data_IF_180622939870
#
_entry.id   IF_180622939870
#
_cell.length_a   1.000
_cell.length_b   1.000
_cell.length_c   1.000
_cell.angle_alpha   90.00
_cell.angle_beta   90.00
_cell.angle_gamma   90.00
#
_symmetry.space_group_name_H-M   'P 1'
#
loop_
_entity.id
_entity.type
_entity.pdbx_description
1 polymer ?
#
# COMPACT_ATOMS: atom_id res chain seq x y z
N UNK A 1 15.74 20.72 7.03
CA UNK A 1 15.77 21.78 8.11
C UNK A 1 14.74 21.91 9.06
N UNK A 2 15.71 22.51 10.11
CA UNK A 2 14.67 22.36 11.84
C UNK A 2 15.59 23.56 12.33
N UNK A 3 14.85 24.34 12.64
CA UNK A 3 15.28 25.71 13.64
C UNK A 3 14.78 25.52 15.27
N UNK A 4 16.03 25.52 15.60
CA UNK A 4 16.16 25.45 16.87
C UNK A 4 17.05 26.68 17.74
N UNK A 5 16.24 28.12 18.56
CA UNK A 5 17.24 28.85 19.23
C UNK A 5 17.49 28.60 20.60
N UNK A 6 18.63 29.63 20.48
CA UNK A 6 20.01 29.56 21.59
C UNK A 6 19.21 30.16 22.33
N UNK A 7 19.73 29.44 23.87
CA UNK A 7 19.81 29.99 25.36
C UNK A 7 21.37 31.16 25.55
N UNK A 8 20.78 32.43 25.80
CA UNK A 8 22.26 32.99 26.36
C UNK A 8 22.46 32.91 28.16
N UNK A 9 23.36 32.37 28.13
CA UNK A 9 23.78 32.63 29.77
C UNK A 9 24.52 33.95 29.79
N UNK A 10 24.00 34.63 30.79
CA UNK A 10 24.44 36.44 31.36
C UNK A 10 25.31 35.83 32.54
N UNK A 11 26.16 37.13 32.21
CA UNK A 11 28.29 36.42 32.88
C UNK A 11 27.88 37.56 34.32
N UNK A 12 28.45 37.23 35.24
CA UNK A 12 28.23 37.76 36.32
C UNK A 12 30.10 38.66 36.27
N UNK A 13 29.76 40.16 36.67
CA UNK A 13 31.20 41.04 36.86
C UNK A 13 30.66 41.72 37.85
N UNK A 14 31.78 41.52 39.02
CA UNK A 14 31.75 42.32 40.52
C UNK A 14 32.45 43.71 39.95
N UNK A 15 32.21 44.73 40.27
CA UNK A 15 32.93 46.05 40.96
C UNK A 15 32.79 46.91 42.46
N UNK A 16 33.39 46.98 42.68
CA UNK A 16 33.63 47.52 44.34
C UNK A 16 33.25 48.83 44.34
N UNK A 17 32.28 49.25 45.23
CA UNK A 17 32.30 50.18 46.33
C UNK A 17 33.28 51.60 45.95
N UNK A 18 32.68 52.63 45.52
CA UNK A 18 32.99 54.45 45.86
C UNK A 18 31.80 54.84 46.21
N UNK A 19 32.56 55.61 48.03
CA UNK A 19 31.70 55.92 48.86
C UNK A 19 31.47 57.29 48.64
N UNK A 20 30.13 58.08 48.44
CA UNK A 20 30.35 59.32 48.42
C UNK A 20 29.21 59.46 48.88
N UNK A 21 29.55 60.27 49.81
CA UNK A 21 28.21 61.26 50.75
C UNK A 21 27.85 62.11 50.00
N UNK A 22 26.58 61.73 50.02
CA UNK A 22 25.38 62.62 49.48
C UNK A 22 24.05 62.15 49.57
N UNK A 23 23.03 63.41 50.12
CA UNK A 23 21.86 63.86 50.70
C UNK A 23 20.75 62.64 50.29
N UNK A 24 20.26 61.99 51.76
CA UNK A 24 19.13 61.50 52.21
C UNK A 24 17.73 62.34 51.80
N UNK A 25 17.60 62.25 50.28
CA UNK A 25 15.86 62.83 49.97
C UNK A 25 15.13 61.32 50.74
N UNK A 26 14.91 61.59 51.75
CA UNK A 26 13.59 61.18 52.64
C UNK A 26 12.46 60.85 51.56
N UNK A 27 12.50 59.50 50.88
CA UNK A 27 11.49 58.71 50.58
C UNK A 27 10.76 58.45 51.62
N UNK A 28 9.62 58.93 52.35
CA UNK A 28 8.32 58.52 52.92
C UNK A 28 7.88 57.05 52.19
N UNK A 29 8.57 56.48 52.56
CA UNK A 29 7.76 54.86 52.41
C UNK A 29 6.35 55.20 53.54
N UNK A 30 5.01 55.54 52.91
CA UNK A 30 3.22 55.47 53.41
C UNK A 30 3.74 54.15 53.94
N UNK A 31 3.90 54.06 54.86
CA UNK A 31 3.35 52.92 56.08
C UNK A 31 2.11 53.28 56.63
N UNK A 32 0.99 52.88 55.64
CA UNK A 32 -0.32 52.72 56.15
C UNK A 32 -0.48 51.82 57.28
N UNK A 33 -0.32 52.16 58.79
CA UNK A 33 -0.59 51.30 59.49
C UNK A 33 -2.02 51.18 59.55
N UNK A 34 -2.76 50.10 58.69
CA UNK A 34 -4.41 49.88 59.01
C UNK A 34 -4.37 47.84 59.18
N UNK A 35 -4.14 47.58 60.25
CA UNK A 35 -3.49 45.85 60.41
C UNK A 35 -4.85 45.57 60.73
N UNK A 36 -5.90 45.75 60.10
CA UNK A 36 -7.32 44.88 60.67
C UNK A 36 -7.56 44.47 59.29
N UNK A 37 -7.58 44.80 58.03
CA UNK A 37 -8.16 44.32 56.82
C UNK A 37 -7.40 43.21 55.77
N UNK A 38 -6.02 43.85 56.45
CA UNK A 38 -4.60 43.13 55.35
C UNK A 38 -4.99 41.42 55.51
N UNK A 39 -4.87 40.89 56.54
CA UNK A 39 -4.70 39.98 57.38
C UNK A 39 -6.04 38.97 56.65
N UNK A 40 -7.07 39.51 56.48
CA UNK A 40 -8.51 39.04 55.54
C UNK A 40 -7.52 38.13 53.89
N UNK A 41 -7.73 39.57 53.69
CA UNK A 41 -6.98 39.70 52.17
C UNK A 41 -5.77 38.57 52.07
N UNK A 42 -4.69 38.17 52.77
CA UNK A 42 -3.83 37.30 52.83
C UNK A 42 -4.56 35.71 53.06
N UNK A 43 -5.55 35.70 54.07
CA UNK A 43 -6.37 34.13 53.87
C UNK A 43 -7.00 34.01 52.40
N UNK A 44 -7.70 34.99 52.21
CA UNK A 44 -8.60 35.36 50.77
C UNK A 44 -7.63 34.98 49.67
N UNK A 45 -6.43 35.45 49.73
CA UNK A 45 -5.90 35.28 48.52
C UNK A 45 -5.18 33.56 48.90
N UNK A 46 -4.45 33.26 49.46
CA UNK A 46 -3.60 31.97 49.98
C UNK A 46 -5.17 30.93 49.65
N UNK A 47 -6.40 30.93 50.09
CA UNK A 47 -7.40 30.02 49.86
C UNK A 47 -7.99 29.78 48.09
N UNK A 48 -7.38 31.03 47.55
CA UNK A 48 -8.48 30.90 45.96
C UNK A 48 -6.50 30.23 45.57
N UNK A 49 -5.38 30.62 45.64
CA UNK A 49 -4.17 29.79 45.19
C UNK A 49 -4.20 28.49 45.68
N UNK A 50 -4.75 27.82 46.88
CA UNK A 50 -4.92 26.28 46.91
C UNK A 50 -5.89 25.88 46.24
N UNK A 51 -7.44 26.31 46.11
CA UNK A 51 -8.42 26.21 45.25
C UNK A 51 -7.68 25.98 43.64
N UNK A 52 -7.04 26.65 43.26
CA UNK A 52 -6.18 26.65 41.73
C UNK A 52 -5.32 25.74 41.53
N UNK A 53 -4.35 25.32 42.19
CA UNK A 53 -3.59 24.56 42.62
C UNK A 53 -4.42 22.93 42.68
N UNK A 54 -5.06 22.90 43.30
CA UNK A 54 -6.20 21.49 43.37
C UNK A 54 -6.60 21.26 42.05
N UNK A 55 -7.36 22.51 41.99
CA UNK A 55 -8.55 22.62 40.29
C UNK A 55 -7.54 22.21 39.20
N UNK A 56 -6.29 22.69 39.25
CA UNK A 56 -5.50 22.34 37.92
C UNK A 56 -5.06 20.97 38.22
N UNK A 57 -4.57 20.28 39.00
CA UNK A 57 -3.41 19.35 39.46
C UNK A 57 -4.91 18.04 39.10
N UNK A 58 -6.41 17.96 39.53
CA UNK A 58 -7.15 17.63 39.22
C UNK A 58 -7.50 17.71 37.94
N UNK A 59 -7.68 18.49 37.33
CA UNK A 59 -8.06 18.57 35.43
C UNK A 59 -6.75 17.91 34.80
N UNK A 60 -5.81 18.21 35.23
CA UNK A 60 -4.90 17.09 34.25
C UNK A 60 -5.15 15.73 34.62
N UNK A 61 -4.97 15.36 35.66
CA UNK A 61 -5.30 13.63 36.16
C UNK A 61 -6.75 13.23 35.30
N UNK A 62 -7.76 14.34 35.18
CA UNK A 62 -8.91 13.40 34.06
C UNK A 62 -8.64 13.61 32.92
N UNK A 63 -7.67 14.79 32.68
CA UNK A 63 -7.45 14.68 31.08
C UNK A 63 -6.03 13.67 31.09
N UNK A 64 -5.37 13.31 31.74
CA UNK A 64 -4.62 11.97 31.30
C UNK A 64 -5.03 10.68 31.04
N UNK A 65 -5.96 9.86 32.27
CA UNK A 65 -6.89 9.24 32.30
C UNK A 65 -7.62 9.40 31.32
N UNK A 66 -8.31 10.18 30.87
CA UNK A 66 -9.52 10.09 29.54
C UNK A 66 -8.74 9.77 27.93
N UNK A 67 -7.60 10.21 27.99
CA UNK A 67 -6.22 10.23 27.26
C UNK A 67 -5.85 8.70 27.00
N UNK A 68 -5.13 8.48 28.48
CA UNK A 68 -5.04 6.94 28.79
C UNK A 68 -5.67 5.82 27.90
N UNK A 69 -7.25 5.91 28.53
CA UNK A 69 -8.51 5.42 27.96
C UNK A 69 -8.71 5.31 26.72
N UNK A 70 -8.55 6.63 25.76
CA UNK A 70 -9.08 6.69 24.02
C UNK A 70 -8.00 5.87 23.74
N UNK A 71 -6.55 5.70 23.97
CA UNK A 71 -5.70 5.41 24.07
C UNK A 71 -5.41 3.87 23.80
N UNK A 72 -5.79 3.33 24.48
CA UNK A 72 -5.79 1.89 25.09
C UNK A 72 -6.83 1.42 24.26
N UNK A 73 -8.93 1.59 24.29
CA UNK A 73 -9.42 1.87 23.21
C UNK A 73 -8.93 1.71 22.06
N UNK A 74 -8.18 2.73 21.24
CA UNK A 74 -7.90 2.86 19.81
C UNK A 74 -6.96 1.67 19.77
N UNK A 75 -6.07 1.08 20.70
CA UNK A 75 -5.53 -0.23 20.60
C UNK A 75 -6.05 -1.30 20.29
N UNK A 76 -7.72 -1.39 21.14
CA UNK A 76 -7.70 -2.92 21.32
C UNK A 76 -8.92 -2.62 19.73
N UNK A 77 -9.67 -1.68 19.59
CA UNK A 77 -10.45 -1.41 18.24
C UNK A 77 -9.38 -1.80 17.37
N UNK A 78 -8.00 -1.37 17.17
CA UNK A 78 -7.22 -1.69 15.85
C UNK A 78 -6.81 -3.27 15.92
N UNK A 79 -6.83 -3.45 17.65
CA UNK A 79 -6.48 -5.28 17.44
C UNK A 79 -8.17 -6.09 16.92
N UNK A 80 -8.66 -5.56 16.89
CA UNK A 80 -10.17 -6.08 16.71
C UNK A 80 -9.92 -6.02 15.16
N UNK A 81 -10.07 -5.05 14.52
CA UNK A 81 -9.78 -4.71 12.99
C UNK A 81 -8.79 -5.71 12.44
N UNK A 82 -7.68 -6.07 12.98
CA UNK A 82 -6.55 -7.28 13.07
C UNK A 82 -7.45 -8.61 12.75
N UNK A 83 -8.23 -8.96 13.62
CA UNK A 83 -8.38 -10.07 13.74
C UNK A 83 -9.77 -10.08 12.67
N UNK A 84 -10.56 -9.12 12.70
CA UNK A 84 -11.24 -9.51 11.52
C UNK A 84 -11.12 -9.30 9.68
N UNK A 85 -9.75 -8.99 9.81
CA UNK A 85 -9.09 -9.39 8.41
C UNK A 85 -8.71 -10.72 8.15
N UNK A 86 -7.98 -11.51 9.32
CA UNK A 86 -7.44 -12.66 9.84
C UNK A 86 -8.93 -13.93 9.79
N UNK A 87 -9.54 -13.46 10.09
CA UNK A 87 -11.36 -14.27 10.03
C UNK A 87 -11.83 -14.27 8.63
N UNK A 88 -11.88 -12.97 7.49
CA UNK A 88 -12.00 -13.07 6.31
C UNK A 88 -11.05 -13.95 5.55
N UNK A 89 -10.40 -13.65 5.93
CA UNK A 89 -8.78 -14.37 5.08
C UNK A 89 -9.04 -16.03 5.09
N UNK A 90 -9.69 -16.41 6.46
CA UNK A 90 -10.04 -17.52 6.66
C UNK A 90 -11.37 -18.31 6.13
N UNK A 91 -12.43 -17.47 6.30
CA UNK A 91 -13.51 -17.73 6.32
C UNK A 91 -13.96 -17.42 4.39
N UNK A 92 -13.44 -16.88 3.91
CA UNK A 92 -13.06 -16.18 2.75
C UNK A 92 -14.92 -15.31 2.30
N UNK A 93 -15.29 -14.91 2.95
CA UNK A 93 -17.11 -14.32 3.31
C UNK A 93 -16.35 -12.90 4.60
N UNK A 94 -17.69 -11.79 4.37
CA UNK A 94 -17.53 -11.12 5.18
C UNK A 94 -18.13 -11.33 6.67
N UNK A 95 -17.41 -11.20 7.55
CA UNK A 95 -17.35 -11.20 8.91
C UNK A 95 -17.62 -10.40 9.76
N UNK A 96 -19.35 -10.05 10.38
CA UNK A 96 -19.47 -9.34 11.71
C UNK A 96 -19.46 -9.79 12.82
N UNK A 97 -18.77 -9.26 13.75
CA UNK A 97 -18.78 -10.05 15.06
C UNK A 97 -18.40 -9.30 16.33
N UNK A 98 -19.31 -9.39 17.31
CA UNK A 98 -19.09 -8.85 18.52
C UNK A 98 -18.34 -9.21 19.49
N UNK A 99 -17.54 -9.58 20.32
CA UNK A 99 -16.75 -10.02 21.01
C UNK A 99 -16.50 -9.45 22.48
N UNK A 100 -17.11 -8.55 22.61
CA UNK A 100 -17.44 -8.21 23.75
C UNK A 100 -18.63 -7.32 23.67
N UNK A 101 -19.78 -7.50 24.44
CA UNK A 101 -21.16 -6.54 23.86
C UNK A 101 -20.73 -5.58 25.37
N UNK A 102 -20.13 -5.92 26.48
CA UNK A 102 -20.03 -4.79 27.47
C UNK A 102 -19.03 -4.00 27.82
N UNK A 103 -17.74 -4.10 26.70
CA UNK A 103 -17.12 -2.77 26.81
C UNK A 103 -16.86 -2.68 25.03
N UNK A 104 -17.88 -2.78 24.50
CA UNK A 104 -18.47 -2.36 22.77
C UNK A 104 -17.12 -2.95 21.95
N UNK A 105 -16.95 -4.36 22.55
CA UNK A 105 -15.69 -4.65 21.20
C UNK A 105 -16.08 -5.55 20.34
N UNK A 106 -15.24 -5.39 18.80
CA UNK A 106 -16.48 -5.71 17.87
C UNK A 106 -15.37 -5.10 16.18
N UNK A 107 -15.90 -5.87 15.61
CA UNK A 107 -15.38 -5.72 14.06
C UNK A 107 -16.32 -6.32 13.19
N UNK A 108 -16.32 -5.21 11.82
CA UNK A 108 -17.08 -5.64 11.08
C UNK A 108 -15.91 -5.95 9.64
N UNK A 109 -16.36 -6.45 9.07
CA UNK A 109 -14.74 -7.21 8.04
C UNK A 109 -15.81 -7.60 6.65
N UNK A 110 -15.56 -6.88 5.65
CA UNK A 110 -16.01 -6.65 4.47
C UNK A 110 -14.83 -7.07 3.01
N UNK A 111 -15.63 -8.06 2.57
CA UNK A 111 -14.31 -8.60 1.47
C UNK A 111 -14.77 -8.52 -0.13
N UNK A 112 -14.17 -7.59 -0.69
CA UNK A 112 -14.30 -6.93 -2.42
C UNK A 112 -13.67 -7.54 -3.24
N UNK A 113 -14.33 -8.05 -4.16
CA UNK A 113 -13.08 -8.08 -5.60
C UNK A 113 -13.25 -6.97 -6.81
N UNK A 114 -12.35 -5.91 -6.75
CA UNK A 114 -12.48 -5.25 -7.11
C UNK A 114 -12.99 -5.42 -8.91
N UNK A 115 -13.88 -5.07 -9.42
CA UNK A 115 -14.35 -5.22 -10.97
C UNK A 115 -12.94 -4.25 -12.09
N UNK A 116 -12.35 -4.55 -12.49
CA UNK A 116 -11.33 -3.71 -13.67
C UNK A 116 -12.15 -3.61 -14.80
N UNK A 117 -11.42 -2.87 -15.28
CA UNK A 117 -11.46 -2.05 -16.60
C UNK A 117 -10.55 -2.79 -17.91
N UNK A 118 -10.74 -2.39 -18.91
CA UNK A 118 -9.46 -2.77 -19.44
C UNK A 118 -8.06 -2.47 -19.28
N UNK A 119 -7.54 -1.80 -18.12
CA UNK A 119 -6.37 -1.20 -17.81
C UNK A 119 -6.10 -1.82 -16.52
N UNK A 120 -4.63 -2.21 -16.07
CA UNK A 120 -4.57 -1.98 -14.44
C UNK A 120 -2.93 -1.95 -14.45
N UNK A 121 -2.75 -0.72 -13.35
CA UNK A 121 -1.56 -0.13 -12.53
C UNK A 121 -1.40 -1.33 -11.88
N UNK A 122 0.18 -2.21 -12.20
CA UNK A 122 0.50 -2.77 -10.87
C UNK A 122 0.86 -1.81 -9.66
N UNK A 123 0.67 -2.01 -8.84
CA UNK A 123 0.63 -1.35 -7.23
C UNK A 123 2.48 -1.23 -6.96
N UNK A 124 3.00 -1.92 -7.03
CA UNK A 124 4.44 -2.17 -6.66
C UNK A 124 5.44 -1.41 -7.86
N UNK A 125 6.71 -0.93 -7.74
CA UNK A 125 7.93 -0.71 -8.32
C UNK A 125 8.52 -2.23 -8.80
N UNK A 126 8.79 -2.66 -9.59
CA UNK A 126 9.35 -3.45 -10.17
C UNK A 126 11.15 -2.95 -10.48
N UNK A 127 12.23 -3.70 -9.21
CA UNK A 127 13.63 -3.80 -9.53
C UNK A 127 14.05 -4.58 -10.93
N UNK A 128 15.36 -4.56 -11.31
CA UNK A 128 15.31 -5.69 -12.77
C UNK A 128 15.64 -7.03 -12.12
N UNK A 129 14.90 -7.86 -13.08
CA UNK A 129 14.64 -8.86 -12.74
C UNK A 129 13.54 -9.70 -12.14
N UNK A 130 12.78 -8.31 -11.46
CA UNK A 130 11.25 -8.62 -10.59
C UNK A 130 10.34 -9.04 -11.82
N UNK A 131 9.43 -9.26 -11.40
CA UNK A 131 7.92 -9.96 -12.65
C UNK A 131 6.92 -9.57 -11.45
N UNK A 132 6.15 -8.32 -12.93
CA UNK A 132 4.51 -8.45 -12.31
C UNK A 132 3.13 -9.53 -12.88
N UNK A 133 3.04 -10.13 -12.24
CA UNK A 133 1.45 -11.45 -12.59
C UNK A 133 0.27 -10.20 -12.52
N UNK A 134 -0.31 -10.86 -13.97
CA UNK A 134 -1.67 -10.06 -14.41
C UNK A 134 -2.33 -11.32 -15.22
N UNK A 135 -3.71 -11.60 -14.06
CA UNK A 135 -4.70 -12.35 -14.15
C UNK A 135 -5.35 -11.97 -15.25
N UNK A 136 -5.51 -13.18 -16.09
CA UNK A 136 -6.56 -12.83 -17.68
C UNK A 136 -7.50 -13.73 -17.20
N UNK A 137 -7.67 -14.18 -16.69
CA UNK A 137 -8.47 -15.62 -16.00
C UNK A 137 -9.38 -15.01 -14.59
N UNK A 138 -10.58 -15.29 -14.82
CA UNK A 138 -11.22 -15.61 -13.15
C UNK A 138 -10.94 -16.19 -11.86
N UNK A 139 -11.17 -16.25 -10.80
CA UNK A 139 -10.86 -16.90 -9.73
C UNK A 139 -12.16 -17.70 -9.13
N UNK A 140 -12.30 -18.34 -8.41
CA UNK A 140 -13.94 -18.95 -7.65
C UNK A 140 -13.28 -18.03 -6.22
N UNK A 141 -14.54 -17.60 -5.67
CA UNK A 141 -14.12 -16.96 -4.80
C UNK A 141 -13.70 -18.38 -3.92
N UNK A 142 -14.28 -19.08 -3.37
CA UNK A 142 -14.52 -19.83 -2.48
C UNK A 142 -13.02 -21.09 -2.57
N UNK A 143 -12.97 -21.32 -3.69
CA UNK A 143 -12.36 -22.75 -3.60
C UNK A 143 -10.47 -22.19 -4.69
N UNK A 144 -10.95 -20.93 -4.75
CA UNK A 144 -9.69 -20.03 -5.33
C UNK A 144 -9.42 -20.71 -7.39
N UNK A 145 -10.06 -21.78 -7.34
CA UNK A 145 -9.69 -22.60 -8.67
C UNK A 145 -9.74 -21.19 -9.59
N UNK A 146 -9.25 -21.74 -10.99
CA UNK A 146 -9.38 -21.01 -12.09
C UNK A 146 -11.00 -21.13 -12.85
N UNK A 147 -11.63 -20.05 -13.15
CA UNK A 147 -13.02 -20.58 -13.54
C UNK A 147 -13.14 -19.05 -14.57
N UNK A 148 -14.85 -19.58 -15.38
CA UNK A 148 -14.88 -17.82 -16.57
C UNK A 148 -16.64 -18.25 -16.09
N UNK A 149 -16.79 -18.88 -15.37
CA UNK A 149 -18.16 -19.21 -15.41
C UNK A 149 -19.32 -17.46 -15.06
N UNK A 150 -18.29 -16.61 -14.46
CA UNK A 150 -19.29 -15.75 -14.08
C UNK A 150 -18.98 -14.41 -15.57
N UNK A 151 -18.25 -14.93 -16.23
CA UNK A 151 -18.03 -14.04 -17.93
C UNK A 151 -17.18 -12.78 -17.57
N UNK A 152 -16.46 -13.06 -16.48
CA UNK A 152 -15.40 -12.25 -16.35
C UNK A 152 -13.82 -12.48 -16.50
N UNK A 153 -13.53 -13.24 -17.47
CA UNK A 153 -12.54 -13.67 -17.85
C UNK A 153 -12.29 -12.58 -19.16
N UNK A 154 -11.13 -12.28 -19.08
CA UNK A 154 -10.47 -11.54 -20.70
C UNK A 154 -10.77 -12.02 -22.11
N UNK A 155 -11.39 -11.63 -22.86
CA UNK A 155 -11.60 -11.95 -24.34
C UNK A 155 -10.65 -11.05 -25.27
N UNK A 156 -9.41 -10.92 -25.16
CA UNK A 156 -8.67 -9.58 -25.62
C UNK A 156 -7.43 -10.48 -26.98
N UNK A 157 -7.86 -9.90 -28.32
CA UNK A 157 -6.83 -9.90 -29.27
C UNK A 157 -5.83 -9.62 -29.19
N UNK A 158 -5.72 -8.39 -28.34
CA UNK A 158 -4.18 -7.50 -28.44
C UNK A 158 -3.90 -7.27 -26.69
N UNK A 159 -2.42 -6.97 -26.54
CA UNK A 159 -2.55 -6.76 -25.70
C UNK A 159 -1.60 -5.57 -25.37
N UNK A 160 -1.20 -4.26 -23.95
CA UNK A 160 -0.79 -3.60 -24.63
C UNK A 160 0.09 -3.17 -22.86
N UNK A 161 1.90 -3.36 -23.50
CA UNK A 161 2.26 -2.79 -21.57
C UNK A 161 2.87 -2.06 -21.95
N UNK A 162 2.77 -1.09 -20.55
CA UNK A 162 3.02 -0.02 -20.21
C UNK A 162 4.51 0.26 -19.05
N UNK A 163 5.56 1.03 -19.51
CA UNK A 163 6.67 0.73 -18.50
C UNK A 163 7.16 1.66 -18.15
N UNK A 164 8.15 1.84 -17.13
CA UNK A 164 9.16 2.68 -17.01
C UNK A 164 8.30 4.02 -16.59
N UNK A 165 9.42 4.93 -15.72
CA UNK A 165 8.74 6.35 -15.34
C UNK A 165 9.50 7.68 -16.04
N UNK A 166 11.15 7.14 -16.95
CA UNK A 166 11.76 8.38 -16.96
C UNK A 166 12.45 7.59 -18.67
N UNK A 167 12.42 8.56 -19.46
CA UNK A 167 13.19 8.53 -20.27
C UNK A 167 14.63 8.19 -20.53
N UNK A 168 15.01 8.21 -19.28
CA UNK A 168 16.54 8.21 -19.18
C UNK A 168 17.41 6.69 -18.68
N UNK A 169 16.34 6.06 -17.80
CA UNK A 169 16.54 4.96 -17.39
C UNK A 169 16.12 3.50 -18.16
N UNK A 170 15.62 3.80 -18.93
CA UNK A 170 15.21 2.77 -20.39
C UNK A 170 15.21 1.60 -19.89
N UNK A 171 14.07 1.47 -19.34
CA UNK A 171 14.41 -0.14 -18.84
C UNK A 171 13.74 -1.05 -20.22
N UNK A 172 14.04 -2.34 -20.29
CA UNK A 172 13.49 -3.39 -21.21
C UNK A 172 12.51 -4.05 -20.16
N UNK A 173 12.08 -4.90 -21.34
CA UNK A 173 10.87 -5.64 -20.40
C UNK A 173 10.92 -7.18 -21.55
N UNK A 174 10.32 -8.33 -21.15
CA UNK A 174 10.05 -9.53 -21.19
C UNK A 174 8.54 -10.04 -20.82
N UNK A 175 7.77 -9.93 -21.92
CA UNK A 175 6.46 -10.42 -21.46
C UNK A 175 6.27 -12.08 -21.57
N UNK A 176 5.18 -12.63 -20.69
CA UNK A 176 5.47 -14.19 -20.87
C UNK A 176 3.69 -14.38 -21.06
N UNK A 177 3.14 -14.61 -21.85
CA UNK A 177 1.52 -14.84 -21.96
C UNK A 177 1.30 -16.36 -21.64
N UNK A 178 0.82 -16.79 -20.69
CA UNK A 178 0.54 -18.41 -20.42
C UNK A 178 -1.26 -18.70 -20.68
N UNK A 179 -1.36 -19.35 -21.75
CA UNK A 179 -2.44 -20.07 -22.39
C UNK A 179 -2.83 -21.50 -21.92
N UNK A 180 -4.41 -22.05 -22.09
CA UNK A 180 -4.74 -23.13 -21.73
C UNK A 180 -4.79 -23.96 -23.09
N UNK A 181 -4.40 -24.91 -24.14
CA UNK A 181 -4.65 -25.32 -25.13
C UNK A 181 -5.96 -25.97 -25.16
N UNK A 182 -6.43 -26.61 -24.31
CA UNK A 182 -7.23 -27.85 -23.60
C UNK A 182 -8.35 -27.55 -23.05
N UNK A 183 -9.01 -26.27 -22.47
CA UNK A 183 -9.39 -25.72 -21.62
C UNK A 183 -9.91 -26.62 -20.15
N UNK A 184 -8.71 -27.46 -19.97
CA UNK A 184 -8.79 -28.40 -19.11
C UNK A 184 -8.46 -28.02 -17.27
N UNK A 185 -7.34 -26.57 -17.36
CA UNK A 185 -7.27 -26.20 -16.48
C UNK A 185 -8.84 -25.47 -15.74
N UNK A 186 -9.75 -25.03 -16.64
CA UNK A 186 -11.27 -24.47 -16.19
C UNK A 186 -12.21 -26.15 -16.26
N UNK A 187 -11.94 -26.90 -17.14
CA UNK A 187 -13.46 -27.59 -16.62
C UNK A 187 -13.09 -28.64 -15.91
N UNK A 188 -11.67 -28.83 -15.18
CA UNK A 188 -11.46 -29.89 -13.92
C UNK A 188 -10.06 -28.83 -13.30
N UNK A 189 -10.98 -28.52 -12.30
CA UNK A 189 -9.52 -27.46 -11.20
C UNK A 189 -8.01 -28.17 -11.15
N UNK A 190 -7.27 -27.41 -11.60
CA UNK A 190 -5.63 -28.02 -10.85
C UNK A 190 -5.52 -28.89 -11.68
N UNK A 191 -5.85 -29.17 -13.36
CA UNK A 191 -5.70 -29.76 -13.82
C UNK A 191 -4.67 -28.88 -15.04
N UNK A 192 -3.39 -28.62 -14.75
CA UNK A 192 -3.00 -27.59 -15.57
C UNK A 192 -1.62 -27.95 -17.00
N UNK A 193 -2.02 -29.79 -17.05
CA UNK A 193 -1.10 -30.42 -18.11
C UNK A 193 -0.49 -29.50 -19.28
N UNK A 194 -1.82 -29.16 -20.17
CA UNK A 194 -1.87 -28.17 -21.15
C UNK A 194 -1.57 -26.46 -21.17
N UNK A 195 -1.12 -25.92 -19.79
CA UNK A 195 -0.55 -24.27 -19.91
C UNK A 195 0.39 -24.67 -21.17
N UNK A 196 0.58 -24.04 -21.38
CA UNK A 196 1.69 -23.20 -22.57
C UNK A 196 2.14 -21.66 -22.28
N UNK A 197 3.19 -20.99 -22.69
CA UNK A 197 3.51 -20.21 -22.44
C UNK A 197 4.23 -19.83 -24.02
N UNK A 198 4.24 -18.16 -24.59
CA UNK A 198 4.52 -17.73 -25.37
C UNK A 198 5.07 -16.55 -24.41
N UNK A 199 6.74 -15.91 -25.39
CA UNK A 199 7.03 -14.69 -24.93
C UNK A 199 7.24 -13.79 -25.78
N UNK A 200 7.88 -12.60 -25.39
CA UNK A 200 8.10 -11.64 -26.93
C UNK A 200 8.67 -10.42 -25.79
N UNK A 201 9.89 -9.83 -25.90
CA UNK A 201 10.54 -8.82 -25.68
C UNK A 201 10.86 -7.70 -25.91
N UNK A 202 10.61 -6.43 -25.54
CA UNK A 202 10.73 -4.97 -25.85
C UNK A 202 11.90 -4.60 -24.80
N UNK A 203 12.74 -3.52 -26.05
CA UNK A 203 13.86 -2.83 -25.38
C UNK A 203 13.74 -1.37 -26.40
N UNK A 204 13.65 -0.23 -25.49
CA UNK A 204 13.45 1.41 -25.87
C UNK A 204 14.78 1.74 -26.12
N UNK A 205 16.50 0.63 -25.90
CA UNK A 205 17.35 1.48 -25.95
C UNK A 205 17.76 0.91 -27.62
N UNK A 206 17.78 1.93 -28.69
CA UNK A 206 18.19 1.09 -29.93
C UNK A 206 19.51 0.30 -29.90
N UNK A 207 20.73 0.70 -29.16
CA UNK A 207 22.08 0.30 -29.31
C UNK A 207 22.18 -1.24 -28.53
N UNK A 208 21.35 -1.37 -27.36
CA UNK A 208 20.93 -2.50 -26.73
C UNK A 208 20.18 -3.19 -28.04
N UNK A 209 19.34 -3.19 -28.36
CA UNK A 209 18.63 -3.72 -29.53
C UNK A 209 19.75 -4.74 -30.87
N UNK A 210 20.27 -3.94 -30.97
CA UNK A 210 21.50 -4.96 -31.59
C UNK A 210 22.18 -5.83 -31.20
N UNK A 211 22.44 -5.96 -29.51
CA UNK A 211 22.97 -7.25 -28.91
C UNK A 211 22.16 -8.19 -28.78
N UNK A 212 20.82 -7.78 -27.75
CA UNK A 212 19.74 -7.98 -27.48
C UNK A 212 18.70 -8.91 -28.33
N UNK A 213 18.44 -8.13 -29.16
CA UNK A 213 17.69 -8.70 -30.66
C UNK A 213 15.82 -8.41 -29.99
N UNK A 214 15.92 -7.68 -28.89
CA UNK A 214 14.49 -7.25 -28.48
C UNK A 214 13.91 -6.59 -30.06
N UNK A 215 12.24 -6.72 -29.67
CA UNK A 215 11.37 -5.61 -30.41
C UNK A 215 11.62 -4.19 -29.99
N UNK A 216 11.50 -3.51 -30.87
CA UNK A 216 11.52 -1.75 -30.70
C UNK A 216 9.87 -1.34 -29.83
N UNK A 217 10.29 -0.25 -29.16
CA UNK A 217 8.71 0.07 -27.89
C UNK A 217 8.88 1.29 -28.94
N UNK A 218 7.79 1.98 -28.28
CA UNK A 218 7.60 3.66 -28.47
C UNK A 218 7.15 4.04 -27.55
N UNK A 219 8.14 5.17 -27.42
CA UNK A 219 8.38 5.97 -26.40
C UNK A 219 7.22 7.87 -26.74
N UNK A 220 6.33 7.51 -25.56
CA UNK A 220 5.18 8.54 -25.67
C UNK A 220 4.46 8.02 -24.21
N UNK A 221 3.70 8.97 -23.49
CA UNK A 221 2.74 8.91 -22.49
C UNK A 221 2.36 7.34 -22.84
N UNK A 222 1.99 6.30 -21.92
CA UNK A 222 1.09 5.13 -22.14
C UNK A 222 -0.34 5.75 -22.95
N UNK A 223 -1.22 5.59 -24.10
CA UNK A 223 -2.29 5.62 -23.91
C UNK A 223 -3.61 5.65 -23.00
N UNK A 224 -3.13 4.67 -22.24
CA UNK A 224 -4.29 4.66 -20.71
C UNK A 224 -4.03 5.15 -19.62
N UNK A 225 -3.03 6.12 -19.89
CA UNK A 225 -2.56 7.26 -18.66
C UNK A 225 -1.33 6.21 -17.70
N UNK A 226 -1.20 6.72 -16.30
CA UNK A 226 -0.21 6.05 -15.46
C UNK A 226 1.11 6.52 -15.51
N UNK A 227 1.62 7.92 -16.03
CA UNK A 227 3.08 8.13 -15.93
C UNK A 227 4.21 7.74 -16.00
N UNK A 228 3.29 6.41 -17.21
CA UNK A 228 4.58 5.75 -17.88
C UNK A 228 5.60 6.69 -19.31
N UNK A 229 6.67 6.17 -19.54
CA UNK A 229 7.60 6.87 -20.42
C UNK A 229 7.57 5.93 -21.63
N UNK A 230 7.24 4.77 -21.27
CA UNK A 230 7.74 3.51 -22.47
C UNK A 230 6.23 2.81 -22.63
N UNK A 231 5.68 2.54 -24.01
CA UNK A 231 4.86 1.06 -23.88
C UNK A 231 5.76 0.09 -25.06
N UNK A 232 5.03 -0.91 -25.00
CA UNK A 232 5.55 -2.36 -25.95
C UNK A 232 4.86 -1.99 -27.56
N UNK A 233 4.00 -1.03 -27.38
CA UNK A 233 3.33 -1.33 -28.77
C UNK A 233 1.94 -2.27 -28.46
N UNK A 234 1.37 -2.33 -29.68
CA UNK A 234 -0.55 -3.26 -29.52
C UNK A 234 0.90 -4.98 -29.58
N UNK A 235 0.99 -5.74 -28.70
CA UNK A 235 1.04 -7.14 -29.01
C UNK A 235 -0.19 -7.76 -29.61
N UNK A 236 0.52 -8.08 -30.71
CA UNK A 236 -1.26 -9.31 -31.52
C UNK A 236 -1.14 -10.36 -30.76
N UNK A 237 -2.29 -10.77 -29.93
CA UNK A 237 -2.06 -12.61 -29.33
C UNK A 237 -2.31 -13.41 -30.34
N UNK A 238 -3.69 -13.25 -31.45
CA UNK A 238 -3.49 -14.01 -32.54
C UNK A 238 -2.54 -14.29 -32.71
N UNK A 239 -1.72 -13.98 -33.10
CA UNK A 239 -0.37 -14.28 -34.13
C UNK A 239 1.19 -14.47 -33.46
N UNK A 240 0.52 -14.28 -32.30
CA UNK A 240 2.06 -15.22 -31.06
C UNK A 240 0.79 -16.51 -30.21
N UNK A 241 -0.54 -16.79 -30.38
CA UNK A 241 -0.53 -17.52 -29.96
C UNK A 241 -1.53 -18.13 -31.22
N UNK A 242 -0.77 -19.41 -31.65
CA UNK A 242 -1.53 -20.65 -33.04
C UNK A 242 -2.52 -20.58 -32.06
N UNK A 243 -3.26 -20.75 -32.51
CA UNK A 243 -4.88 -21.14 -31.81
C UNK A 243 -5.55 -22.51 -32.35
N UNK A 244 -4.90 -23.30 -31.13
CA UNK A 244 -5.24 -24.45 -30.86
C UNK A 244 -6.76 -25.19 -31.03
N UNK A 245 -6.85 -26.23 -30.92
CA UNK A 245 -8.47 -26.94 -31.47
C UNK A 245 -9.41 -26.07 -30.53
N UNK A 246 -8.96 -25.96 -29.17
CA UNK A 246 -9.77 -25.54 -28.13
C UNK A 246 -9.36 -24.10 -27.72
N UNK A 247 -8.13 -23.30 -27.93
CA UNK A 247 -8.14 -21.97 -27.52
C UNK A 247 -8.34 -21.25 -28.69
N UNK A 248 -8.66 -19.99 -28.45
CA UNK A 248 -8.91 -18.90 -29.59
C UNK A 248 -9.06 -17.49 -28.30
N UNK A 249 -8.16 -16.76 -28.57
CA UNK A 249 -8.10 -15.49 -27.47
C UNK A 249 -9.15 -14.48 -27.35
N UNK A 250 -10.19 -15.25 -28.80
CA UNK A 250 -11.48 -14.46 -28.42
C UNK A 250 -12.85 -15.28 -27.35
N UNK A 251 -11.92 -16.67 -26.90
CA UNK A 251 -12.80 -17.39 -26.03
C UNK A 251 -12.41 -16.92 -24.50
N UNK A 252 -13.24 -17.42 -23.93
CA UNK A 252 -13.07 -17.02 -22.31
C UNK A 252 -11.94 -18.23 -21.66
N UNK A 253 -11.67 -19.15 -22.32
CA UNK A 253 -11.04 -20.38 -21.12
C UNK A 253 -9.74 -20.64 -22.15
N UNK A 254 -8.95 -19.29 -22.88
CA UNK A 254 -8.16 -19.58 -23.16
C UNK A 254 -6.84 -18.90 -22.30
N UNK A 255 -6.98 -17.75 -22.23
CA UNK A 255 -5.70 -16.85 -21.61
C UNK A 255 -5.88 -17.33 -20.07
N UNK A 256 -4.85 -17.30 -19.34
CA UNK A 256 -4.62 -17.19 -18.21
C UNK A 256 -4.04 -16.31 -17.17
N UNK A 257 -2.54 -16.03 -17.86
CA UNK A 257 -2.29 -14.62 -16.89
C UNK A 257 -1.10 -14.19 -17.90
N UNK A 258 -0.62 -13.28 -17.99
CA UNK A 258 0.64 -12.43 -18.32
C UNK A 258 1.30 -11.98 -17.25
N UNK A 259 2.87 -12.17 -17.50
CA UNK A 259 4.00 -12.01 -16.37
C UNK A 259 4.74 -10.98 -17.45
N UNK A 260 4.77 -10.22 -16.54
CA UNK A 260 5.45 -8.92 -17.46
C UNK A 260 7.26 -9.02 -16.39
N UNK A 261 8.12 -9.17 -16.69
CA UNK A 261 9.38 -9.12 -16.16
C UNK A 261 10.13 -7.84 -16.43
N UNK A 262 10.97 -6.68 -15.51
CA UNK A 262 11.31 -5.87 -15.74
C UNK A 262 12.95 -6.03 -15.84
N UNK A 263 13.70 -5.75 -16.76
CA UNK A 263 14.95 -5.49 -17.59
C UNK A 263 15.83 -4.58 -17.37
N UNK A 264 16.90 -4.08 -17.32
CA UNK A 264 17.83 -3.22 -17.51
C UNK A 264 17.19 -2.02 -16.84
N UNK A 265 16.72 -1.89 -15.53
CA UNK A 265 16.37 -0.74 -14.88
C UNK A 265 17.38 -0.20 -13.98
N UNK A 266 17.80 0.79 -13.75
CA UNK A 266 18.94 1.23 -12.73
C UNK A 266 18.28 1.94 -10.90
N UNK A 267 16.65 1.85 -11.53
CA UNK A 267 15.89 2.06 -10.22
C UNK A 267 14.88 1.35 -10.32
N UNK A 268 13.91 1.09 -9.52
CA UNK A 268 12.35 0.08 -9.47
C UNK A 268 11.45 1.05 -10.47
N UNK A 269 10.87 0.06 -11.19
CA UNK A 269 9.97 1.22 -12.12
C UNK A 269 8.70 0.63 -12.08
N UNK A 270 7.68 1.36 -12.49
CA UNK A 270 6.29 0.81 -12.75
C UNK A 270 6.16 0.37 -13.99
N UNK A 271 4.87 -0.17 -14.08
CA UNK A 271 4.45 -1.45 -14.95
C UNK A 271 2.73 -1.44 -14.99
N UNK A 272 2.52 -1.31 -16.35
CA UNK A 272 0.99 -1.66 -15.84
C UNK A 272 0.44 -2.45 -17.39
N UNK A 273 -0.80 -2.73 -17.43
CA UNK A 273 -1.42 -3.38 -18.63
C UNK A 273 -2.56 -3.04 -19.13
N UNK A 274 -2.63 -3.04 -20.30
CA UNK A 274 -3.95 -2.72 -20.82
C UNK A 274 -4.39 -3.83 -22.02
N UNK A 275 -5.77 -4.07 -22.00
CA UNK A 275 -5.98 -5.50 -23.01
C UNK A 275 -6.75 -4.54 -23.80
N UNK A 276 -7.12 -5.42 -24.97
CA UNK A 276 -8.05 -4.29 -26.14
C UNK A 276 -8.79 -5.75 -27.17
N UNK A 277 -9.92 -5.69 -27.43
CA UNK A 277 -10.53 -6.91 -28.21
C UNK A 277 -11.96 -6.67 -28.07
N UNK A 278 -12.64 -7.90 -27.83
CA UNK A 278 -14.04 -8.09 -28.06
C UNK A 278 -14.69 -7.52 -26.32
N UNK A 279 -14.42 -8.37 -25.34
CA UNK A 279 -13.97 -8.26 -24.31
C UNK A 279 -13.42 -7.54 -23.71
N UNK A 280 -13.14 -6.65 -23.53
CA UNK A 280 -11.36 -6.21 -22.86
C UNK A 280 -11.77 -6.09 -21.61
N UNK A 281 -12.33 -6.64 -20.66
CA UNK A 281 -12.36 -6.43 -19.43
C UNK A 281 -10.91 -7.43 -18.77
N UNK A 282 -10.55 -6.93 -17.59
CA UNK A 282 -9.36 -7.45 -16.50
C UNK A 282 -10.05 -7.97 -15.79
N UNK A 283 -10.36 -9.91 -15.28
CA UNK A 283 -10.90 -10.03 -13.82
C UNK A 283 -10.06 -9.17 -12.78
N UNK A 284 -10.52 -9.86 -11.52
CA UNK A 284 -10.41 -8.76 -10.56
C UNK A 284 -8.51 -9.61 -9.73
N UNK A 285 -7.59 -8.73 -9.96
CA UNK A 285 -6.40 -9.06 -9.86
C UNK A 285 -6.36 -9.53 -7.75
N UNK A 286 -7.16 -9.98 -7.35
CA UNK A 286 -6.89 -10.20 -6.15
C UNK A 286 -8.03 -9.83 -5.53
N UNK A 287 -8.63 -9.63 -3.80
CA UNK A 287 -9.27 -9.14 -2.94
C UNK A 287 -8.71 -8.02 -2.29
N UNK A 288 -9.44 -7.09 -1.89
CA UNK A 288 -9.46 -6.62 -0.83
C UNK A 288 -10.35 -6.61 0.38
N UNK A 289 -9.77 -6.51 1.39
CA UNK A 289 -10.38 -6.75 2.62
C UNK A 289 -10.41 -5.10 3.39
N UNK A 290 -11.49 -4.79 3.74
CA UNK A 290 -11.69 -3.33 4.65
C UNK A 290 -12.46 -4.10 5.88
N UNK A 291 -11.46 -3.72 7.06
CA UNK A 291 -12.44 -3.96 8.94
C UNK A 291 -12.08 -2.87 9.42
N UNK A 292 -13.04 -2.71 9.88
CA UNK A 292 -13.68 -1.87 10.98
C UNK A 292 -13.94 -2.79 12.42
N UNK A 293 -12.37 -2.09 13.15
CA UNK A 293 -12.66 -2.38 14.89
C UNK A 293 -13.35 -1.30 15.20
N UNK A 294 -14.08 -1.61 16.73
CA UNK A 294 -14.39 -1.18 17.77
C UNK A 294 -14.17 -1.37 18.79
N UNK A 295 -14.05 -0.62 19.72
CA UNK A 295 -14.25 -0.58 21.00
C UNK A 295 -13.97 0.67 21.93
N UNK A 296 -15.08 0.40 22.72
CA UNK A 296 -15.49 1.58 23.88
C UNK A 296 -15.84 2.87 22.57
N UNK A 297 -15.84 4.00 22.47
CA UNK A 297 -16.21 4.66 21.47
C UNK A 297 -14.71 5.12 20.64
N UNK A 298 -13.87 4.65 20.58
CA UNK A 298 -12.51 4.23 19.66
C UNK A 298 -13.20 3.65 18.01
N UNK A 299 -12.95 4.02 17.29
CA UNK A 299 -12.94 3.02 15.83
C UNK A 299 -12.36 2.96 14.68
N UNK A 300 -11.59 2.23 14.23
CA UNK A 300 -10.32 2.23 13.37
C UNK A 300 -10.64 0.92 12.92
N UNK A 301 -10.29 1.99 11.44
CA UNK A 301 -10.53 0.93 10.08
C UNK A 301 -9.15 0.79 10.02
N UNK A 302 -8.68 -0.34 8.47
CA UNK A 302 -7.65 -0.77 7.93
C UNK A 302 -8.13 -2.05 6.71
N UNK A 303 -7.20 -2.04 5.82
CA UNK A 303 -7.61 -2.05 4.31
C UNK A 303 -6.45 -3.03 3.99
N UNK A 304 -6.72 -4.13 3.58
CA UNK A 304 -5.37 -4.82 2.85
C UNK A 304 -5.89 -5.66 1.44
N UNK A 305 -4.98 -5.15 0.59
CA UNK A 305 -5.46 -6.10 -0.60
C UNK A 305 -4.50 -6.95 -0.76
N UNK A 306 -4.76 -8.08 -1.68
CA UNK A 306 -3.86 -9.50 -1.71
C UNK A 306 -4.46 -9.92 -3.15
N UNK A 307 -3.32 -10.32 -3.66
CA UNK A 307 -3.02 -10.38 -4.91
C UNK A 307 -3.55 -12.09 -5.05
N UNK A 308 -3.88 -13.00 -6.03
CA UNK A 308 -4.16 -14.55 -6.01
C UNK A 308 -2.85 -14.67 -6.16
N UNK A 309 -3.14 -16.61 -5.38
CA UNK A 309 -1.54 -17.09 -5.65
C UNK A 309 -0.83 -17.66 -6.74
N UNK A 310 0.24 -16.71 -7.27
CA UNK A 310 1.28 -17.04 -8.74
C UNK A 310 1.90 -18.19 -8.37
N UNK A 311 2.42 -18.86 -9.46
CA UNK A 311 3.28 -19.85 -9.43
C UNK A 311 4.76 -18.77 -9.00
N UNK A 312 5.87 -19.67 -8.13
CA UNK A 312 6.89 -18.86 -8.14
C UNK A 312 7.77 -18.43 -9.30
N UNK A 313 8.24 -17.39 -9.51
CA UNK A 313 9.23 -17.02 -10.75
C UNK A 313 10.37 -18.09 -10.51
N UNK A 314 11.03 -18.73 -9.95
CA UNK A 314 11.60 -20.20 -9.91
C UNK A 314 11.53 -20.60 -10.79
N UNK A 315 10.27 -21.18 -11.32
CA UNK A 315 10.25 -21.86 -12.02
C UNK A 315 10.14 -21.96 -13.41
N UNK A 316 10.60 -20.24 -14.03
CA UNK A 316 10.26 -19.67 -15.24
C UNK A 316 11.54 -19.68 -15.61
N UNK A 317 12.58 -20.81 -15.44
CA UNK A 317 14.11 -21.15 -15.69
C UNK A 317 14.09 -22.24 -16.65
N UNK A 318 14.96 -22.38 -17.83
CA UNK A 318 15.02 -23.47 -18.12
C UNK A 318 15.63 -24.52 -17.50
N UNK A 319 16.29 -24.59 -16.95
CA UNK A 319 17.11 -25.62 -16.54
C UNK A 319 17.05 -25.02 -14.25
N UNK A 320 16.55 -25.85 -13.69
CA UNK A 320 16.31 -26.13 -12.63
C UNK A 320 17.22 -27.30 -11.94
N UNK A 321 18.11 -27.34 -11.37
CA UNK A 321 19.41 -28.14 -10.91
C UNK A 321 19.30 -27.80 -9.24
N UNK A 322 18.92 -28.81 -8.40
CA UNK A 322 19.07 -28.82 -6.95
C UNK A 322 20.65 -29.35 -6.24
N UNK A 323 21.32 -29.36 -7.36
CA UNK A 323 22.51 -29.50 -6.89
C UNK A 323 23.60 -29.02 -8.39
N UNK A 324 25.19 -29.12 -8.14
CA UNK A 324 26.02 -28.12 -9.48
C UNK A 324 25.44 -28.58 -10.74
N UNK A 325 25.71 -27.93 -11.66
CA UNK A 325 25.20 -28.49 -12.75
C UNK A 325 26.89 -28.95 -13.59
N UNK A 326 27.01 -29.79 -13.62
CA UNK A 326 28.19 -29.86 -14.81
C UNK A 326 28.35 -30.00 -16.06
N UNK A 327 28.45 -29.50 -17.18
CA UNK A 327 28.34 -29.14 -18.31
C UNK A 327 29.02 -30.32 -18.73
N UNK A 328 28.17 -31.49 -19.72
CA UNK A 328 29.19 -32.24 -20.58
C UNK A 328 29.91 -31.91 -21.50
#
# INVERSE_FOLDING_TARGET
MYILPKVLKENYSKKKAGISKGHWSRIYLYSSSNTKGQALLIVLLTMAVILTVVLSVTSRSVVELTTTTYQEDARRAFSAAEAGVEQVLLTQTNVTQVLDPSANVGFDAELTYPQLGSTYNYPNLLSSGEVATFWLVSHDNTTNALTCSAGNCTRANRLQVCFGNNLAAQPAIEVEIYFDTSQQSFASPNNFSNIKAVRTTYDPSASRRVLNNFGSTSASPCPFGGGYSFYSGLINLTALIPAPPNCSVNNANCLVMAKVRILYNPNPQPVGIGVLGAIPNLPAQGFRVESTGTAGESVRSLHVVRSYPEPQSAFNSAVFSKNNLTKP
#
